data_IF_928141273004
#
_entry.id   IF_928141273004
#
_cell.length_a   1.000
_cell.length_b   1.000
_cell.length_c   1.000
_cell.angle_alpha   90.00
_cell.angle_beta   90.00
_cell.angle_gamma   90.00
#
_symmetry.space_group_name_H-M   'P 1'
#
loop_
_entity.id
_entity.type
_entity.pdbx_description
1 polymer ?
#
# COMPACT_ATOMS: atom_id res chain seq x y z
N UNK A 1 12.06 10.56 -7.34
CA UNK A 1 11.68 10.01 -6.11
C UNK A 1 13.15 9.99 -5.29
N UNK A 2 13.60 9.00 -4.69
CA UNK A 2 14.65 9.59 -3.45
C UNK A 2 15.71 8.67 -3.87
N UNK A 3 16.96 8.99 -2.97
CA UNK A 3 18.01 7.57 -3.15
C UNK A 3 17.81 6.42 -2.75
N UNK A 4 17.21 6.52 -1.43
CA UNK A 4 16.70 5.27 -0.95
C UNK A 4 16.16 3.89 -1.78
N UNK A 5 14.75 4.88 -2.72
CA UNK A 5 14.06 4.37 -3.81
C UNK A 5 15.24 3.43 -4.64
N UNK A 6 16.19 4.01 -5.37
CA UNK A 6 17.18 4.20 -6.14
C UNK A 6 18.24 2.85 -5.88
N UNK A 7 18.71 2.55 -4.63
CA UNK A 7 19.31 1.98 -3.90
C UNK A 7 18.67 0.23 -3.66
N UNK A 8 17.14 0.37 -3.29
CA UNK A 8 16.69 -0.61 -3.50
C UNK A 8 16.06 -1.45 -4.53
N UNK A 9 15.78 -0.50 -5.58
CA UNK A 9 15.33 -0.91 -6.63
C UNK A 9 16.86 -1.46 -7.73
N UNK A 10 17.99 -0.63 -7.16
CA UNK A 10 19.25 -1.96 -7.84
C UNK A 10 19.59 -3.35 -6.74
N UNK A 11 19.26 -3.37 -5.36
CA UNK A 11 19.39 -4.17 -4.88
C UNK A 11 18.34 -5.64 -4.59
N UNK A 12 17.35 -5.01 -4.64
CA UNK A 12 15.95 -5.90 -4.40
C UNK A 12 15.44 -6.73 -5.66
N UNK A 13 15.45 -5.63 -6.96
CA UNK A 13 14.35 -5.76 -7.95
C UNK A 13 14.66 -6.55 -8.99
N UNK A 14 16.31 -7.11 -9.44
CA UNK A 14 16.33 -8.11 -10.14
C UNK A 14 15.77 -9.90 -8.80
N UNK A 15 16.08 -9.48 -7.72
CA UNK A 15 15.69 -10.65 -6.79
C UNK A 15 13.82 -10.75 -6.95
N UNK A 16 13.11 -9.51 -7.03
CA UNK A 16 11.52 -9.42 -7.23
C UNK A 16 11.07 -9.71 -9.08
N UNK A 17 12.55 -9.62 -9.37
CA UNK A 17 11.44 -10.08 -11.38
C UNK A 17 12.18 -11.60 -11.41
N UNK A 18 13.24 -12.24 -10.71
CA UNK A 18 13.62 -13.80 -10.56
C UNK A 18 12.22 -14.62 -9.94
N UNK A 19 11.66 -13.95 -8.78
CA UNK A 19 10.41 -14.97 -8.32
C UNK A 19 9.57 -14.29 -9.48
N UNK A 20 9.11 -13.16 -9.75
CA UNK A 20 7.76 -13.61 -10.85
C UNK A 20 7.97 -13.64 -11.64
N UNK A 21 8.69 -14.13 -12.78
CA UNK A 21 9.19 -15.13 -13.76
C UNK A 21 8.95 -16.38 -13.36
N UNK A 22 9.19 -17.26 -11.70
CA UNK A 22 8.91 -18.06 -11.71
C UNK A 22 7.75 -18.48 -11.30
N UNK A 23 7.04 -17.29 -10.23
CA UNK A 23 5.55 -17.11 -9.78
C UNK A 23 4.33 -17.13 -10.52
N UNK A 24 4.67 -16.28 -11.20
CA UNK A 24 3.23 -15.44 -11.60
C UNK A 24 2.60 -16.09 -12.74
N UNK A 25 3.24 -17.05 -13.87
CA UNK A 25 2.79 -17.85 -15.17
C UNK A 25 1.59 -19.28 -13.86
N UNK A 26 1.67 -19.47 -13.14
CA UNK A 26 1.53 -20.03 -11.83
C UNK A 26 0.31 -19.65 -10.94
N UNK A 27 0.62 -18.68 -10.34
CA UNK A 27 -0.84 -17.98 -10.07
C UNK A 27 -1.77 -17.28 -11.23
N UNK A 28 -1.32 -16.99 -12.52
CA UNK A 28 -2.40 -16.95 -13.51
C UNK A 28 -2.67 -18.25 -14.07
N UNK A 29 -2.26 -19.05 -14.24
CA UNK A 29 -2.75 -20.90 -14.84
C UNK A 29 -4.10 -20.98 -13.49
N UNK A 30 -3.43 -20.80 -12.12
CA UNK A 30 -4.26 -20.87 -10.74
C UNK A 30 -5.99 -19.56 -11.24
N UNK A 31 -5.39 -18.42 -11.32
CA UNK A 31 -7.06 -17.54 -11.75
C UNK A 31 -7.55 -17.40 -12.67
N UNK A 32 -6.62 -18.24 -14.06
CA UNK A 32 -7.52 -18.44 -15.02
C UNK A 32 -8.06 -19.52 -15.30
N UNK A 33 -7.84 -20.63 -14.78
CA UNK A 33 -8.77 -21.88 -13.94
C UNK A 33 -9.73 -21.29 -12.79
N UNK A 34 -10.02 -20.75 -11.86
CA UNK A 34 -10.87 -20.13 -11.22
C UNK A 34 -12.13 -19.38 -12.38
N UNK A 35 -11.48 -18.50 -13.14
CA UNK A 35 -12.43 -17.85 -14.29
C UNK A 35 -13.21 -18.58 -14.86
N UNK A 36 -12.61 -19.87 -15.43
CA UNK A 36 -12.85 -20.82 -16.64
C UNK A 36 -13.87 -21.78 -15.64
N UNK A 37 -13.89 -21.81 -14.58
CA UNK A 37 -14.94 -23.01 -13.55
C UNK A 37 -16.03 -21.65 -12.54
N UNK A 38 -15.79 -20.17 -12.76
CA UNK A 38 -16.70 -19.67 -11.90
C UNK A 38 -18.30 -19.92 -12.73
N UNK A 39 -18.72 -19.86 -11.59
CA UNK A 39 -20.46 -20.30 -12.34
C UNK A 39 -21.48 -19.53 -10.97
N UNK A 40 -21.22 -19.09 -10.01
CA UNK A 40 -21.33 -17.90 -9.39
C UNK A 40 -22.57 -16.69 -10.13
N UNK A 41 -22.36 -15.68 -8.98
CA UNK A 41 -22.87 -14.08 -9.67
C UNK A 41 -21.45 -13.35 -10.20
N UNK A 42 -21.45 -12.91 -11.44
CA UNK A 42 -20.86 -11.98 -11.97
C UNK A 42 -20.22 -10.96 -11.55
N UNK A 43 -21.40 -10.50 -10.46
CA UNK A 43 -21.20 -9.55 -9.59
C UNK A 43 -21.14 -9.30 -8.57
N UNK A 44 -20.63 -10.31 -7.90
CA UNK A 44 -20.15 -11.00 -6.68
C UNK A 44 -18.12 -10.03 -6.40
N UNK A 45 -18.30 -10.13 -5.15
CA UNK A 45 -16.83 -9.56 -5.01
C UNK A 45 -15.97 -10.61 -5.49
N UNK A 46 -16.07 -11.94 -5.15
CA UNK A 46 -15.47 -13.25 -5.35
C UNK A 46 -14.62 -12.79 -6.90
N UNK A 47 -15.95 -12.58 -7.98
CA UNK A 47 -15.90 -12.81 -9.39
C UNK A 47 -14.77 -11.50 -9.45
N UNK A 48 -15.25 -10.46 -8.94
CA UNK A 48 -14.56 -9.44 -9.25
C UNK A 48 -12.75 -9.00 -9.21
N UNK A 49 -12.61 -9.72 -7.89
CA UNK A 49 -11.14 -10.27 -8.01
C UNK A 49 -10.61 -11.07 -8.66
N UNK A 50 -11.10 -12.31 -8.95
CA UNK A 50 -10.38 -13.29 -10.52
C UNK A 50 -10.27 -11.47 -11.63
N UNK A 51 -11.58 -10.80 -11.72
CA UNK A 51 -11.22 -9.81 -13.09
C UNK A 51 -10.11 -9.72 -12.54
N UNK A 52 -9.41 -8.86 -11.33
CA UNK A 52 -8.49 -8.04 -10.73
C UNK A 52 -6.98 -8.72 -10.70
N UNK A 53 -7.03 -10.03 -10.96
CA UNK A 53 -6.00 -10.70 -10.21
C UNK A 53 -5.30 -11.89 -11.63
N UNK A 54 -6.26 -12.20 -12.52
CA UNK A 54 -6.02 -13.18 -13.67
C UNK A 54 -5.16 -11.78 -14.84
N UNK A 55 -5.59 -10.54 -15.10
CA UNK A 55 -4.78 -9.66 -15.76
C UNK A 55 -3.77 -9.16 -15.28
N UNK A 56 -3.77 -8.74 -13.69
CA UNK A 56 -2.33 -8.23 -13.09
C UNK A 56 -1.21 -9.63 -13.67
N UNK A 57 -1.79 -11.09 -13.24
CA UNK A 57 -0.51 -12.07 -13.36
C UNK A 57 -0.02 -12.55 -15.02
N UNK A 58 -1.19 -12.06 -15.57
CA UNK A 58 -0.72 -12.08 -17.18
C UNK A 58 0.39 -10.79 -17.98
N UNK A 59 -0.10 -9.65 -17.17
CA UNK A 59 1.03 -8.47 -17.38
C UNK A 59 2.08 -9.03 -16.74
N UNK A 60 2.15 -9.25 -15.43
CA UNK A 60 3.68 -9.73 -14.67
C UNK A 60 4.34 -10.95 -15.41
N UNK A 61 3.27 -11.68 -15.84
CA UNK A 61 4.31 -13.29 -16.61
C UNK A 61 5.03 -12.53 -18.06
N UNK A 62 4.16 -11.95 -18.23
CA UNK A 62 5.41 -11.00 -19.88
C UNK A 62 5.62 -9.47 -19.67
N UNK A 63 5.49 -9.08 -19.06
CA UNK A 63 5.90 -7.57 -18.97
C UNK A 63 7.60 -8.02 -18.58
N UNK A 64 8.58 -8.44 -18.39
CA UNK A 64 9.78 -8.47 -18.10
C UNK A 64 10.85 -8.99 -19.56
N UNK A 65 9.78 -9.33 -20.19
CA UNK A 65 9.76 -9.48 -22.03
C UNK A 65 10.38 -8.22 -22.65
N UNK A 66 9.76 -6.52 -22.23
CA UNK A 66 9.84 -5.51 -23.12
C UNK A 66 10.13 -4.91 -22.29
N UNK A 67 9.70 -4.68 -20.67
CA UNK A 67 10.04 -3.59 -19.75
C UNK A 67 11.19 -3.73 -18.76
N UNK A 68 11.55 -2.82 -18.81
CA UNK A 68 12.71 -2.90 -18.72
C UNK A 68 13.17 -1.78 -17.04
N UNK A 69 13.68 -1.90 -15.94
CA UNK A 69 13.67 -1.24 -15.23
C UNK A 69 14.69 -0.37 -15.30
N UNK A 70 14.36 1.14 -14.67
CA UNK A 70 15.64 2.25 -15.00
C UNK A 70 15.18 2.76 -13.12
N UNK A 71 16.59 3.27 -12.82
CA UNK A 71 16.47 4.06 -11.23
C UNK A 71 15.94 5.55 -11.66
N UNK A 72 15.96 6.26 -10.48
CA UNK A 72 15.34 7.56 -11.15
C UNK A 72 16.55 8.63 -11.12
N UNK A 73 16.29 10.06 -12.37
CA UNK A 73 17.60 10.57 -12.42
C UNK A 73 17.41 11.72 -11.80
N UNK A 74 16.14 11.47 -10.64
CA UNK A 74 16.29 13.17 -9.84
C UNK A 74 15.53 12.35 -8.44
N UNK A 75 16.47 13.22 -7.49
CA UNK A 75 16.05 12.97 -5.85
C UNK A 75 15.37 13.91 -5.29
N UNK A 76 14.71 13.54 -4.21
CA UNK A 76 13.57 14.42 -3.39
C UNK A 76 14.02 13.91 -1.72
N UNK A 77 15.41 15.02 -1.34
CA UNK A 77 15.19 14.30 0.07
C UNK A 77 14.42 15.23 1.01
N UNK A 78 13.78 16.33 0.75
CA UNK A 78 12.98 16.86 1.48
C UNK A 78 12.04 17.41 0.87
N UNK A 79 11.71 18.79 0.73
CA UNK A 79 11.13 19.66 -0.28
C UNK A 79 11.43 19.99 -1.47
N UNK A 80 11.18 19.95 -2.72
CA UNK A 80 11.86 20.36 -4.21
C UNK A 80 10.57 21.23 -4.73
N UNK A 81 10.67 22.40 -4.63
CA UNK A 81 9.64 23.36 -5.36
C UNK A 81 9.61 23.31 -6.67
N UNK A 82 9.26 23.10 -7.61
CA UNK A 82 9.08 23.36 -8.92
C UNK A 82 7.71 24.39 -9.43
N UNK A 83 8.55 25.26 -10.14
CA UNK A 83 7.66 26.30 -9.94
C UNK A 83 7.45 26.78 -11.25
N UNK A 84 5.99 26.53 -11.82
CA UNK A 84 5.76 26.67 -13.57
C UNK A 84 5.19 27.56 -13.53
N UNK A 85 4.95 28.21 -14.29
CA UNK A 85 4.08 29.58 -14.96
C UNK A 85 2.97 29.69 -14.16
N UNK A 86 2.33 28.84 -14.44
CA UNK A 86 0.81 28.50 -14.11
C UNK A 86 0.62 27.94 -12.64
N UNK A 87 1.22 26.82 -12.18
CA UNK A 87 1.00 26.30 -11.35
C UNK A 87 2.54 26.22 -10.79
N UNK A 88 2.55 25.99 -8.68
CA UNK A 88 3.46 25.52 -7.95
C UNK A 88 3.46 24.41 -7.51
N UNK A 89 4.38 23.12 -8.01
CA UNK A 89 4.26 21.91 -7.57
C UNK A 89 5.40 22.02 -6.62
N UNK A 90 4.82 21.20 -5.42
CA UNK A 90 5.73 20.40 -4.08
C UNK A 90 6.28 19.03 -4.05
N UNK A 91 7.02 18.51 -4.59
CA UNK A 91 7.79 17.38 -4.40
C UNK A 91 7.92 16.89 -2.72
N UNK A 92 7.52 16.13 -1.92
CA UNK A 92 7.98 16.01 -0.25
C UNK A 92 8.05 14.33 -0.47
N UNK A 93 9.43 14.46 0.26
CA UNK A 93 10.05 13.36 1.17
C UNK A 93 10.21 13.63 2.42
N UNK A 94 9.65 12.51 3.10
CA UNK A 94 9.92 12.62 4.68
C UNK A 94 10.41 11.21 4.83
N UNK A 95 11.09 10.00 4.06
CA UNK A 95 11.28 9.02 4.44
C UNK A 95 10.53 7.78 4.50
N UNK A 96 10.88 6.84 5.41
CA UNK A 96 9.83 5.90 5.48
C UNK A 96 8.02 5.94 5.70
N UNK A 97 7.59 5.31 5.39
CA UNK A 97 5.27 5.26 5.46
C UNK A 97 5.19 4.05 4.93
N UNK A 98 4.65 4.37 3.94
CA UNK A 98 3.88 3.18 3.07
C UNK A 98 4.69 2.03 2.62
N UNK A 99 6.64 2.60 2.43
CA UNK A 99 7.65 1.93 2.15
C UNK A 99 8.70 2.42 2.94
N UNK A 100 9.43 1.78 2.56
CA UNK A 100 11.25 2.29 2.80
C UNK A 100 11.01 3.49 2.47
N UNK A 101 10.60 4.17 1.76
CA UNK A 101 10.47 5.81 1.59
C UNK A 101 9.61 6.15 0.14
N UNK A 102 8.72 6.55 0.92
CA UNK A 102 7.53 7.13 0.18
C UNK A 102 7.90 9.11 -0.44
N UNK A 103 6.97 9.49 -1.25
CA UNK A 103 7.08 10.59 -2.04
C UNK A 103 5.37 11.20 -2.33
N UNK A 104 5.19 12.44 -1.53
CA UNK A 104 4.10 12.99 -2.01
C UNK A 104 3.79 14.06 -3.10
N UNK A 105 2.97 14.44 -4.11
CA UNK A 105 2.69 15.78 -5.12
C UNK A 105 1.99 16.61 -4.30
N UNK A 106 2.29 18.05 -4.03
CA UNK A 106 1.33 18.92 -3.41
C UNK A 106 1.10 19.90 -5.05
N UNK A 107 -0.46 20.67 -4.33
CA UNK A 107 -0.55 21.86 -5.35
C UNK A 107 -0.99 22.31 -4.49
N UNK A 108 -0.37 23.74 -3.80
CA UNK A 108 -0.39 24.33 -2.83
C UNK A 108 -1.71 25.53 -3.49
N UNK A 109 -1.49 26.12 -4.84
CA UNK A 109 -2.17 26.67 -5.61
C UNK A 109 -3.88 26.14 -5.62
N UNK A 110 -3.87 24.96 -5.65
CA UNK A 110 -5.34 24.05 -5.82
C UNK A 110 -5.36 23.41 -4.33
N UNK A 111 -4.91 23.26 -3.38
CA UNK A 111 -5.65 22.73 -2.39
C UNK A 111 -4.97 21.00 -2.44
N UNK A 112 -4.85 20.70 -3.35
CA UNK A 112 -4.61 19.32 -4.00
C UNK A 112 -3.21 18.47 -3.54
N UNK A 113 -3.51 17.60 -3.33
CA UNK A 113 -2.81 16.36 -2.75
C UNK A 113 -2.40 15.26 -3.46
N UNK A 114 -1.37 14.62 -4.12
CA UNK A 114 -1.18 12.73 -4.42
C UNK A 114 -0.47 12.29 -3.78
N UNK A 115 -0.84 11.37 -2.88
CA UNK A 115 -0.64 10.64 -1.65
C UNK A 115 0.45 9.62 -2.32
N UNK A 116 0.37 8.79 -3.35
CA UNK A 116 0.45 7.88 -3.48
C UNK A 116 -0.06 6.84 -2.57
N UNK A 117 0.77 5.54 -2.11
CA UNK A 117 0.10 4.72 -1.53
C UNK A 117 0.33 4.74 0.03
N UNK A 118 0.88 6.16 0.69
CA UNK A 118 0.32 6.63 1.70
C UNK A 118 -1.00 6.73 2.23
N UNK A 119 -1.92 6.28 1.32
CA UNK A 119 -3.45 7.08 1.07
C UNK A 119 -3.79 6.19 -0.13
N UNK A 120 -4.95 5.05 1.43
CA UNK A 120 -5.99 4.69 0.19
C UNK A 120 -7.14 4.58 0.62
N UNK A 121 -8.49 4.40 -0.55
CA UNK A 121 -9.90 4.84 -0.08
C UNK A 121 -10.23 3.53 -0.68
N UNK A 122 -11.22 2.89 0.46
CA UNK A 122 -12.19 2.05 0.90
C UNK A 122 -11.04 0.21 0.23
N UNK A 123 -9.64 0.39 0.69
CA UNK A 123 -8.74 -0.35 -0.05
C UNK A 123 -8.08 -1.14 1.06
N UNK A 124 -8.07 -1.89 1.65
CA UNK A 124 -6.68 -2.18 2.43
C UNK A 124 -5.43 -2.36 1.80
N UNK A 125 -4.44 -1.28 2.63
CA UNK A 125 -3.56 -1.15 1.83
C UNK A 125 -2.25 -2.44 2.49
N UNK A 126 -1.04 -2.50 1.59
CA UNK A 126 0.17 -3.76 2.26
C UNK A 126 0.98 -2.81 3.14
N UNK A 127 0.54 -3.11 4.60
CA UNK A 127 1.56 -2.76 5.32
C UNK A 127 2.98 -3.16 5.92
N UNK A 128 3.53 -4.51 5.58
CA UNK A 128 4.54 -4.85 5.59
C UNK A 128 5.48 -4.63 5.26
N UNK A 129 5.72 -3.77 4.20
CA UNK A 129 6.51 -2.74 3.75
C UNK A 129 6.95 -1.72 4.11
N UNK A 130 6.17 -1.44 5.14
CA UNK A 130 5.98 -0.49 5.82
C UNK A 130 6.48 0.04 7.09
N UNK A 131 6.39 1.40 7.66
CA UNK A 131 6.62 1.73 8.97
C UNK A 131 5.35 2.11 9.84
N UNK A 132 4.50 1.67 10.82
CA UNK A 132 3.48 1.99 10.96
C UNK A 132 3.67 3.70 11.83
N UNK A 133 4.38 3.74 12.73
CA UNK A 133 4.93 4.70 13.52
C UNK A 133 5.35 6.20 12.48
N UNK A 134 6.18 5.84 11.35
CA UNK A 134 6.44 6.55 10.57
C UNK A 134 5.38 6.82 9.76
N UNK A 135 4.86 6.05 9.27
CA UNK A 135 3.45 6.09 8.36
C UNK A 135 2.30 6.97 8.88
N UNK A 136 1.96 6.97 10.28
CA UNK A 136 0.90 7.80 10.76
C UNK A 136 1.79 9.25 11.11
N UNK A 137 3.17 9.68 11.52
CA UNK A 137 3.86 10.98 11.17
C UNK A 137 3.58 11.39 10.05
N UNK A 138 3.49 10.66 8.45
CA UNK A 138 3.13 10.83 7.00
C UNK A 138 1.68 11.83 7.23
N UNK A 139 0.68 10.78 7.87
CA UNK A 139 -0.66 10.94 8.08
C UNK A 139 -1.01 12.44 8.52
N UNK A 140 -0.33 12.53 9.85
CA UNK A 140 -0.65 13.79 10.68
C UNK A 140 0.41 15.33 10.07
N UNK A 141 1.47 14.71 9.16
CA UNK A 141 2.22 16.07 8.19
C UNK A 141 0.91 16.46 7.18
N UNK A 142 0.71 15.67 6.48
CA UNK A 142 -0.45 15.93 5.17
C UNK A 142 -1.82 16.64 5.70
N UNK A 143 -2.41 16.36 7.02
CA UNK A 143 -2.94 16.77 7.74
C UNK A 143 -3.08 18.39 8.37
N UNK A 144 -1.05 18.67 7.97
CA UNK A 144 -1.25 19.74 8.26
C UNK A 144 -1.22 21.08 7.75
N UNK A 145 -1.45 19.88 6.10
CA UNK A 145 -1.09 21.12 4.58
C UNK A 145 -2.62 21.58 4.69
N UNK A 146 -3.26 22.41 4.08
CA UNK A 146 -3.97 23.50 3.57
C UNK A 146 -4.53 22.36 2.14
N UNK A 147 -5.45 20.97 2.15
CA UNK A 147 -5.91 20.11 1.30
C UNK A 147 -7.08 19.77 1.23
N UNK A 148 -7.40 20.45 0.43
CA UNK A 148 -9.21 19.82 0.46
C UNK A 148 -9.17 18.84 -0.81
N UNK A 149 -8.64 18.41 -1.57
CA UNK A 149 -8.71 17.77 -2.62
C UNK A 149 -7.64 16.62 -2.30
N UNK A 150 -7.38 14.65 -2.16
CA UNK A 150 -7.15 13.82 -1.97
C UNK A 150 -7.06 13.08 -2.90
N UNK A 151 -5.80 12.59 -3.64
CA UNK A 151 -5.60 11.75 -4.59
C UNK A 151 -5.23 10.44 -4.14
N UNK A 152 -5.53 9.72 -3.47
CA UNK A 152 -4.93 8.34 -3.59
C UNK A 152 -4.42 7.56 -4.07
N UNK A 153 -3.48 6.41 -3.40
CA UNK A 153 -2.50 5.69 -4.44
C UNK A 153 -3.65 4.84 -4.79
N UNK A 154 -4.50 4.39 -4.50
CA UNK A 154 -6.29 3.37 -4.90
C UNK A 154 -7.27 4.17 -4.11
N UNK A 155 -8.43 3.55 -5.30
CA UNK A 155 -10.13 4.13 -4.81
C UNK A 155 -10.15 5.48 -5.43
N UNK A 156 -11.09 6.12 -5.37
CA UNK A 156 -11.46 7.32 -5.81
C UNK A 156 -10.97 8.53 -5.08
N UNK A 157 -10.67 9.65 -5.50
CA UNK A 157 -10.71 10.52 -4.98
C UNK A 157 -11.23 11.02 -3.60
N UNK A 158 -11.20 11.89 -3.11
CA UNK A 158 -11.46 12.54 -2.03
C UNK A 158 -11.28 13.32 -1.32
N UNK A 159 -11.59 14.09 0.06
CA UNK A 159 -11.36 15.30 1.11
C UNK A 159 -10.54 14.79 2.29
N UNK A 160 -10.23 15.63 2.54
CA UNK A 160 -8.93 15.67 4.20
C UNK A 160 -9.36 14.47 4.74
N UNK A 161 -10.45 14.53 4.99
CA UNK A 161 -11.26 13.02 5.46
C UNK A 161 -10.52 11.42 5.57
N UNK A 162 -9.92 11.70 4.39
CA UNK A 162 -9.62 10.38 3.96
C UNK A 162 -7.85 10.06 4.79
N UNK A 163 -7.49 10.91 5.14
CA UNK A 163 -6.14 10.69 5.60
C UNK A 163 -6.18 10.38 6.87
N UNK A 164 -6.93 11.10 7.52
CA UNK A 164 -7.75 10.41 8.92
C UNK A 164 -8.47 9.47 8.93
N UNK A 165 -8.91 8.89 8.15
CA UNK A 165 -9.70 7.36 7.96
C UNK A 165 -8.11 6.67 7.78
N UNK A 166 -7.00 6.58 6.85
CA UNK A 166 -6.39 6.02 7.02
C UNK A 166 -5.46 5.89 7.93
N UNK A 167 -5.53 7.34 8.84
CA UNK A 167 -4.60 6.83 10.25
C UNK A 167 -5.12 6.21 11.13
N UNK A 168 -6.51 6.19 11.29
CA UNK A 168 -7.21 5.40 12.14
C UNK A 168 -7.35 3.27 11.67
N UNK A 169 -7.39 3.77 10.27
CA UNK A 169 -7.13 2.08 10.04
C UNK A 169 -5.34 1.47 10.48
N UNK A 170 -4.90 2.49 10.72
CA UNK A 170 -3.39 2.13 11.07
C UNK A 170 -3.26 1.84 12.71
N UNK A 171 -3.98 2.67 13.28
CA UNK A 171 -4.12 2.63 14.94
C UNK A 171 -5.21 1.33 15.05
N UNK A 172 -6.26 1.19 14.48
CA UNK A 172 -6.88 0.03 14.72
C UNK A 172 -6.03 -0.91 14.34
N UNK A 173 -5.46 -1.36 13.43
CA UNK A 173 -4.67 -2.77 13.80
C UNK A 173 -3.70 -2.90 14.41
N UNK A 174 -3.22 -1.43 14.81
CA UNK A 174 -2.00 -1.87 16.29
C UNK A 174 -2.67 -2.44 17.60
N UNK A 175 -4.04 -1.56 17.69
CA UNK A 175 -4.91 -1.92 18.77
C UNK A 175 -5.12 -3.60 18.85
N UNK A 176 -6.05 -3.75 17.49
CA UNK A 176 -6.11 -5.43 17.45
C UNK A 176 -5.03 -6.03 17.58
N UNK A 177 -3.63 -6.13 17.59
CA UNK A 177 -2.69 -6.72 17.81
C UNK A 177 -1.98 -6.66 18.74
N UNK A 178 -2.52 -5.52 19.75
CA UNK A 178 -1.97 -5.84 21.45
C UNK A 178 -2.99 -6.37 22.12
N UNK A 179 -4.73 -6.10 21.90
CA UNK A 179 -5.24 -7.23 22.29
C UNK A 179 -5.08 -8.73 21.91
N UNK A 180 -4.52 -9.08 20.39
CA UNK A 180 -4.12 -10.50 20.20
C UNK A 180 -2.97 -10.76 21.47
N UNK A 181 -1.88 -10.05 21.55
CA UNK A 181 -0.77 -10.38 22.64
C UNK A 181 -1.59 -10.43 23.96
N UNK A 182 -2.29 -9.39 24.54
CA UNK A 182 -2.95 -10.06 25.85
C UNK A 182 -3.52 -11.51 26.41
N UNK A 183 -3.98 -11.93 25.15
CA UNK A 183 -4.58 -13.27 24.85
C UNK A 183 -3.61 -14.26 24.96
N UNK A 184 -2.87 -14.10 24.94
CA UNK A 184 -1.85 -15.07 24.91
C UNK A 184 -1.65 -16.43 23.98
N UNK A 185 -1.95 -16.36 23.48
CA UNK A 185 -2.41 -17.24 21.93
C UNK A 185 -0.93 -17.82 21.60
N UNK A 186 -0.28 -18.99 22.32
CA UNK A 186 0.63 -19.42 21.68
C UNK A 186 0.40 -19.93 20.11
N UNK A 187 -0.88 -20.22 19.83
CA UNK A 187 -0.48 -20.58 17.98
C UNK A 187 -1.92 -20.17 17.51
N UNK A 188 -1.38 -18.46 16.49
CA UNK A 188 -3.05 -17.91 16.30
C UNK A 188 -2.72 -18.14 14.79
N UNK A 189 -3.58 -18.55 14.06
CA UNK A 189 -4.13 -18.23 13.10
C UNK A 189 -5.11 -17.02 12.24
N UNK A 190 -3.85 -16.37 11.95
CA UNK A 190 -4.50 -14.91 11.59
C UNK A 190 -5.14 -15.05 10.38
N UNK A 191 -5.40 -16.20 9.71
CA UNK A 191 -6.23 -16.36 8.61
C UNK A 191 -7.63 -16.71 8.69
N UNK A 192 -7.67 -16.90 9.85
CA UNK A 192 -8.84 -17.31 11.09
C UNK A 192 -9.37 -16.16 11.53
N UNK A 193 -9.04 -14.88 12.12
CA UNK A 193 -9.45 -13.90 12.53
C UNK A 193 -10.23 -12.96 11.36
N UNK A 194 -11.73 -12.51 11.42
CA UNK A 194 -12.75 -11.77 11.15
C UNK A 194 -11.97 -10.44 10.66
N UNK A 195 -12.20 -10.29 9.82
CA UNK A 195 -11.82 -8.31 9.34
C UNK A 195 -13.34 -7.83 9.79
N UNK A 196 -12.46 -6.63 10.98
CA UNK A 196 -13.60 -5.83 11.37
C UNK A 196 -14.48 -5.19 10.69
N UNK A 197 -15.86 -5.19 11.27
CA UNK A 197 -16.97 -4.82 10.41
C UNK A 197 -16.75 -3.13 9.28
N UNK A 198 -15.78 -2.81 10.58
CA UNK A 198 -15.97 -1.09 9.89
C UNK A 198 -15.15 -1.11 8.51
N UNK A 199 -14.32 -2.48 8.22
CA UNK A 199 -13.34 -2.35 7.33
C UNK A 199 -13.83 -3.32 6.67
N UNK A 200 -14.77 -3.97 6.55
CA UNK A 200 -15.72 -5.77 5.74
C UNK A 200 -15.80 -5.53 4.18
N UNK A 201 -15.79 -4.27 3.90
CA UNK A 201 -16.53 -3.86 2.30
C UNK A 201 -15.02 -3.03 1.33
N UNK A 202 -14.05 -3.18 2.26
CA UNK A 202 -12.48 -2.43 1.49
C UNK A 202 -12.45 -3.65 0.71
N UNK A 203 -11.85 -2.76 -0.20
CA UNK A 203 -10.72 -3.92 -1.75
C UNK A 203 -9.73 -4.43 -0.93
N UNK A 204 -8.85 -5.34 -1.21
CA UNK A 204 -7.64 -6.28 -0.79
C UNK A 204 -7.70 -6.42 0.64
N UNK A 205 -9.37 -6.77 0.99
CA UNK A 205 -9.13 -7.64 1.81
C UNK A 205 -8.46 -8.85 2.37
N UNK A 206 -7.65 -9.76 1.14
CA UNK A 206 -6.80 -10.63 1.53
C UNK A 206 -5.29 -9.90 2.36
N UNK A 207 -5.14 -8.81 2.52
CA UNK A 207 -3.68 -8.01 3.04
C UNK A 207 -4.69 -8.02 4.52
N UNK A 208 -5.41 -8.42 4.88
CA UNK A 208 -5.74 -7.69 6.26
C UNK A 208 -5.11 -9.32 7.44
N UNK A 209 -4.79 -10.27 6.94
CA UNK A 209 -4.33 -11.02 7.71
C UNK A 209 -2.97 -10.73 7.61
N UNK A 210 -2.17 -10.76 6.37
CA UNK A 210 -0.75 -10.26 6.78
C UNK A 210 -0.76 -9.10 7.22
N UNK A 211 -1.20 -8.00 7.33
CA UNK A 211 -1.03 -6.27 8.15
C UNK A 211 -0.91 -7.09 9.55
N UNK A 212 -2.37 -7.83 9.58
CA UNK A 212 -2.41 -8.16 11.46
C UNK A 212 -1.26 -8.71 11.89
N UNK A 213 -0.68 -9.89 11.39
CA UNK A 213 0.46 -10.75 11.63
C UNK A 213 1.62 -9.42 11.64
N UNK A 214 1.81 -9.08 11.17
CA UNK A 214 2.90 -8.07 11.05
C UNK A 214 2.47 -6.16 12.37
N UNK A 215 1.77 -6.42 12.31
CA UNK A 215 1.64 -5.78 13.72
C UNK A 215 1.32 -6.54 14.69
N UNK A 216 1.13 -7.46 14.71
CA UNK A 216 2.06 -8.19 15.99
C UNK A 216 3.22 -8.93 15.95
N UNK A 217 3.92 -9.03 14.96
CA UNK A 217 5.40 -9.52 14.94
C UNK A 217 6.56 -7.99 15.20
N UNK A 218 5.73 -7.01 15.23
CA UNK A 218 6.30 -5.77 15.38
C UNK A 218 6.51 -5.24 16.99
N UNK A 219 5.43 -5.27 17.49
CA UNK A 219 5.27 -5.19 18.86
C UNK A 219 6.50 -6.13 19.95
N UNK A 220 6.33 -7.77 19.38
CA UNK A 220 7.52 -8.44 19.83
C UNK A 220 8.84 -7.87 19.95
N UNK A 221 9.06 -7.10 18.94
CA UNK A 221 10.17 -6.57 18.50
C UNK A 221 10.80 -5.30 19.53
N UNK A 222 9.87 -4.46 19.83
CA UNK A 222 9.97 -3.26 20.39
C UNK A 222 10.07 -3.86 21.95
N UNK A 223 9.45 -4.87 22.47
CA UNK A 223 9.43 -5.23 24.20
C UNK A 223 10.82 -6.33 24.41
N UNK A 224 12.13 -5.95 23.85
CA UNK A 224 13.13 -6.25 23.94
C UNK A 224 14.65 -5.16 23.66
N UNK A 225 14.39 -4.16 23.93
CA UNK A 225 14.99 -3.06 24.24
C UNK A 225 14.38 -3.23 26.01
#
# INVERSE_FOLDING_TARGET
STARTSEIIEEEEPLQIAYEKENAPARLAYYDSLYKSFSGDTKSREYQQILMWKPYYEILSNSHLKVKTRVPDMFVDSIHNIDGPDRRIQLISKGQGHTESDLVLYLPDDDIIFTGDLVFNECHPYVPHGNISKWKAWLDFMNSLNVKTVMPGHGELSTETLITTMKNYLVDLENMAVELHEKDLSDISFDSIPLPVKYKDWWFDRFYSSNLRFAYEIINSNGTE
#
